data_IF_793425601524
#
_entry.id   IF_793425601524
#
_cell.length_a   1.000
_cell.length_b   1.000
_cell.length_c   1.000
_cell.angle_alpha   90.00
_cell.angle_beta   90.00
_cell.angle_gamma   90.00
#
_symmetry.space_group_name_H-M   'P 1'
#
loop_
_entity.id
_entity.type
_entity.pdbx_description
1 polymer ?
#
# COMPACT_ATOMS: atom_id res chain seq x y z
N UNK A 1 -11.11 8.55 -14.01
CA UNK A 1 -9.98 8.77 -14.61
C UNK A 1 -10.10 8.52 -16.50
N UNK A 2 -10.19 9.34 -17.34
CA UNK A 2 -10.29 9.10 -18.80
C UNK A 2 -8.89 8.10 -19.14
N UNK A 3 -9.27 6.95 -19.56
CA UNK A 3 -8.08 6.09 -20.16
C UNK A 3 -8.12 6.36 -21.58
N UNK A 4 -7.15 6.32 -22.21
CA UNK A 4 -7.03 6.38 -23.83
C UNK A 4 -6.63 5.41 -24.21
N UNK A 5 -7.31 4.72 -24.91
CA UNK A 5 -6.55 2.86 -25.42
C UNK A 5 -5.45 3.42 -26.22
N UNK A 6 -4.48 3.02 -26.06
CA UNK A 6 -3.30 2.44 -27.43
C UNK A 6 -3.55 1.26 -27.85
N UNK A 7 -2.66 1.25 -29.45
CA UNK A 7 -2.78 -0.33 -30.27
C UNK A 7 -1.92 -1.17 -29.53
N UNK A 8 -0.90 -0.19 -28.71
CA UNK A 8 0.30 -1.02 -27.95
C UNK A 8 -0.62 -1.81 -26.48
N UNK A 9 -1.61 -1.85 -26.10
CA UNK A 9 -2.19 -2.34 -24.59
C UNK A 9 -1.92 -1.40 -23.79
N UNK A 10 -1.71 0.00 -23.56
CA UNK A 10 -1.58 0.67 -22.69
C UNK A 10 -2.41 1.67 -22.74
N UNK A 11 -2.28 2.30 -21.01
CA UNK A 11 -3.61 3.29 -21.20
C UNK A 11 -2.69 4.48 -20.51
N UNK A 12 -2.72 5.94 -20.83
CA UNK A 12 -2.62 7.22 -21.89
C UNK A 12 -3.45 7.83 -20.01
N UNK A 13 -2.62 7.95 -18.71
CA UNK A 13 -3.11 9.14 -17.90
C UNK A 13 -3.21 10.36 -18.17
N UNK A 14 -4.72 11.33 -18.27
CA UNK A 14 -4.14 12.61 -18.47
C UNK A 14 -4.05 14.00 -17.72
N UNK A 15 -3.14 13.29 -16.42
CA UNK A 15 -2.38 14.21 -15.57
C UNK A 15 -1.22 14.46 -16.25
N UNK A 16 -1.36 15.75 -16.90
CA UNK A 16 0.17 16.57 -16.79
C UNK A 16 1.43 15.99 -17.38
N UNK A 17 1.91 14.75 -17.59
CA UNK A 17 2.85 13.57 -17.97
C UNK A 17 2.70 12.72 -18.57
N UNK A 18 2.56 12.09 -19.71
CA UNK A 18 2.78 10.96 -20.78
C UNK A 18 2.89 9.53 -19.50
N UNK A 19 2.20 9.24 -19.19
CA UNK A 19 2.68 8.06 -18.08
C UNK A 19 1.81 7.08 -18.48
N UNK A 20 2.22 6.18 -18.89
CA UNK A 20 1.53 4.71 -19.30
C UNK A 20 1.19 3.73 -18.30
N UNK A 21 0.13 3.24 -18.05
CA UNK A 21 -0.45 2.37 -17.09
C UNK A 21 -0.70 0.88 -18.07
N UNK A 22 -0.60 -0.17 -17.54
CA UNK A 22 -0.67 -1.70 -18.48
C UNK A 22 -2.04 -1.46 -16.93
N UNK A 23 -3.50 -2.16 -17.73
CA UNK A 23 -4.64 -2.64 -17.16
C UNK A 23 -4.16 -4.05 -16.71
N UNK A 24 -4.79 -4.56 -16.06
CA UNK A 24 -4.80 -5.31 -15.16
C UNK A 24 -6.42 -6.11 -15.15
N UNK A 25 -6.70 -7.42 -15.82
CA UNK A 25 -7.56 -8.04 -16.03
C UNK A 25 -8.05 -8.33 -14.75
N UNK A 26 -9.50 -8.88 -14.40
CA UNK A 26 -10.13 -8.92 -13.49
C UNK A 26 -9.45 -9.92 -12.83
N UNK A 27 -8.68 -10.56 -12.70
CA UNK A 27 -8.13 -11.72 -12.04
C UNK A 27 -7.43 -11.29 -10.28
N UNK A 28 -7.78 -12.06 -9.78
CA UNK A 28 -7.29 -11.89 -8.00
C UNK A 28 -6.03 -12.21 -7.94
N UNK A 29 -5.57 -13.42 -8.54
CA UNK A 29 -4.02 -13.94 -8.09
C UNK A 29 -3.01 -13.11 -8.91
N UNK A 30 -3.33 -12.41 -10.00
CA UNK A 30 -2.75 -11.13 -10.77
C UNK A 30 -2.76 -9.79 -9.91
N UNK A 31 -4.18 -9.35 -9.68
CA UNK A 31 -4.02 -8.54 -8.85
C UNK A 31 -3.09 -8.70 -7.49
N UNK A 32 -3.67 -9.70 -6.51
CA UNK A 32 -2.71 -10.33 -4.98
C UNK A 32 -1.23 -9.94 -5.36
N UNK A 33 -0.67 -11.05 -6.36
CA UNK A 33 0.61 -11.03 -6.66
C UNK A 33 1.50 -9.09 -7.14
N UNK A 34 0.63 -8.48 -7.72
CA UNK A 34 1.22 -7.23 -7.66
C UNK A 34 1.52 -6.60 -6.77
N UNK A 35 0.14 -6.58 -5.83
CA UNK A 35 -0.19 -5.95 -4.40
C UNK A 35 1.05 -6.68 -3.79
N UNK A 36 1.40 -8.08 -3.47
CA UNK A 36 2.61 -8.35 -2.91
C UNK A 36 3.87 -7.58 -2.81
N UNK A 37 4.05 -8.05 -4.35
CA UNK A 37 5.68 -7.43 -4.75
C UNK A 37 5.55 -6.13 -4.26
N UNK A 38 4.96 -4.87 -4.54
CA UNK A 38 4.69 -3.54 -3.92
C UNK A 38 4.41 -3.42 -2.76
N UNK A 39 4.52 -4.42 -1.85
CA UNK A 39 4.13 -4.23 -0.39
C UNK A 39 5.00 -4.94 0.34
N UNK A 40 5.51 -6.26 -0.07
CA UNK A 40 6.60 -7.05 0.35
C UNK A 40 7.80 -6.87 0.47
N UNK A 41 8.40 -5.85 -0.62
CA UNK A 41 9.27 -5.94 -1.00
C UNK A 41 10.65 -5.42 0.05
N UNK A 42 11.53 -6.28 0.63
CA UNK A 42 12.65 -6.39 1.76
C UNK A 42 13.28 -5.12 2.44
N UNK A 43 12.94 -4.05 0.69
CA UNK A 43 13.59 -2.64 0.43
C UNK A 43 12.92 -1.58 0.87
N UNK A 44 11.31 -2.06 0.55
CA UNK A 44 10.50 -0.75 0.67
C UNK A 44 10.04 -1.11 1.73
N UNK A 45 10.35 -2.12 2.88
CA UNK A 45 9.66 -2.21 4.42
C UNK A 45 8.20 -1.58 4.51
N UNK A 46 7.80 -2.92 4.16
CA UNK A 46 5.94 -2.97 4.46
C UNK A 46 4.87 -1.03 3.94
N UNK A 47 5.15 -0.68 3.47
CA UNK A 47 4.62 0.40 3.24
C UNK A 47 3.45 0.15 3.47
N UNK A 48 3.19 1.68 4.08
CA UNK A 48 1.57 1.64 4.27
C UNK A 48 0.23 1.74 2.96
N UNK A 49 -0.94 2.08 2.95
CA UNK A 49 -1.83 1.87 1.92
C UNK A 49 -1.43 2.82 1.20
N UNK A 50 -1.43 3.85 1.69
CA UNK A 50 -1.40 4.91 0.34
C UNK A 50 -0.27 5.29 -0.88
N UNK A 51 1.06 4.62 0.39
CA UNK A 51 2.23 4.66 -0.48
C UNK A 51 2.59 3.68 -1.36
N UNK A 52 1.54 2.43 -0.90
CA UNK A 52 1.67 1.66 -1.88
C UNK A 52 0.78 1.58 -3.16
N UNK A 53 -0.19 2.14 -2.84
CA UNK A 53 -1.41 2.59 -4.00
C UNK A 53 -0.51 3.65 -5.42
N UNK A 54 0.27 4.44 -4.49
CA UNK A 54 1.15 5.50 -5.46
C UNK A 54 2.00 4.24 -6.13
N UNK A 55 2.56 3.37 -5.29
CA UNK A 55 3.79 2.52 -6.17
C UNK A 55 3.58 1.73 -7.44
N UNK A 56 1.86 1.15 -6.91
CA UNK A 56 1.45 0.66 -8.11
C UNK A 56 0.75 1.43 -9.16
N UNK A 57 0.40 2.56 -8.61
CA UNK A 57 -0.06 3.27 -9.86
C UNK A 57 0.49 4.32 -10.99
N UNK A 58 2.17 3.91 -10.49
CA UNK A 58 2.98 4.05 -11.32
C UNK A 58 3.13 3.31 -12.74
N UNK A 59 2.58 1.90 -12.67
CA UNK A 59 2.56 0.87 -13.46
C UNK A 59 1.36 0.39 -13.92
N UNK A 60 0.55 -0.04 -12.81
CA UNK A 60 -0.64 -0.61 -12.87
C UNK A 60 -2.17 0.14 -12.81
N UNK A 61 -2.95 -0.50 -13.65
CA UNK A 61 -4.33 0.44 -13.16
C UNK A 61 -5.39 -0.50 -13.24
N UNK A 62 -6.23 -0.42 -12.35
CA UNK A 62 -7.55 -1.39 -12.02
C UNK A 62 -8.62 -0.80 -11.60
N UNK A 63 -10.14 -0.75 -11.41
CA UNK A 63 -11.36 -0.11 -10.57
C UNK A 63 -11.29 0.00 -9.41
N UNK A 64 -10.79 -1.33 -8.83
CA UNK A 64 -10.96 -1.60 -7.24
C UNK A 64 -9.22 -1.28 -6.62
N UNK A 65 -8.30 -1.03 -7.18
CA UNK A 65 -7.15 -1.27 -6.72
C UNK A 65 -7.03 -0.11 -4.69
N UNK A 66 -7.77 0.26 -4.96
CA UNK A 66 -7.64 0.95 -3.73
C UNK A 66 -8.19 0.06 -2.92
N UNK A 67 -9.03 -0.66 -3.06
CA UNK A 67 -10.12 -1.53 -1.96
C UNK A 67 -9.26 -2.99 -2.39
N UNK A 68 -8.84 -3.36 -2.66
CA UNK A 68 -8.10 -4.71 -2.88
C UNK A 68 -6.64 -4.58 -2.04
N UNK A 69 -6.18 -3.41 -2.31
CA UNK A 69 -4.84 -2.86 -1.38
C UNK A 69 -5.22 -2.59 0.18
N UNK A 70 -6.26 -2.30 0.47
CA UNK A 70 -6.70 -2.16 1.60
C UNK A 70 -7.39 -3.00 2.47
N UNK A 71 -7.90 -3.94 1.63
CA UNK A 71 -7.86 -5.25 2.44
C UNK A 71 -6.90 -6.55 2.45
N UNK A 72 -6.28 -6.44 1.41
CA UNK A 72 -4.62 -6.64 1.26
C UNK A 72 -3.78 -6.76 2.70
N UNK A 73 -3.71 -5.25 2.81
CA UNK A 73 -2.65 -4.26 4.06
C UNK A 73 -3.40 -5.01 5.51
N UNK A 74 -4.92 -4.96 5.52
CA UNK A 74 -5.53 -5.32 6.75
C UNK A 74 -5.13 -6.56 7.08
N UNK A 75 -4.61 -7.38 6.21
CA UNK A 75 -4.25 -8.98 6.68
C UNK A 75 -3.13 -8.86 6.72
N UNK A 76 -2.22 -7.88 7.14
CA UNK A 76 -0.87 -8.22 6.93
C UNK A 76 -0.43 -8.10 8.54
N UNK A 77 0.16 -8.96 9.25
CA UNK A 77 0.56 -9.00 10.45
C UNK A 77 1.63 -8.15 10.68
N UNK A 78 2.70 -7.75 9.96
CA UNK A 78 3.69 -6.70 10.41
C UNK A 78 3.35 -5.44 10.09
N UNK A 79 2.32 -4.91 9.14
CA UNK A 79 1.84 -3.53 9.30
C UNK A 79 0.90 -3.52 10.44
N UNK A 80 -0.06 -4.19 11.06
CA UNK A 80 -1.03 -4.55 12.08
C UNK A 80 -0.09 -3.94 13.40
N UNK A 81 0.97 -4.79 13.13
CA UNK A 81 1.67 -4.69 15.29
C UNK A 81 2.31 -3.35 14.66
N UNK A 82 3.07 -2.72 13.85
CA UNK A 82 3.60 -1.46 13.59
C UNK A 82 2.51 -0.41 13.51
N UNK A 83 1.44 -0.55 13.04
CA UNK A 83 0.18 0.32 13.26
C UNK A 83 -0.11 0.82 14.96
N UNK A 84 0.47 1.88 15.07
CA UNK A 84 0.20 2.37 16.55
C UNK A 84 -1.30 2.10 16.70
N UNK A 85 -1.53 1.13 17.92
CA UNK A 85 -2.82 1.42 18.14
C UNK A 85 -3.01 3.10 18.73
N UNK A 86 -4.01 4.19 18.33
CA UNK A 86 -4.51 5.03 19.20
C UNK A 86 -4.61 4.93 19.96
N UNK A 87 -4.50 4.10 21.24
CA UNK A 87 -4.82 4.21 22.43
C UNK A 87 -4.17 5.10 23.18
N UNK A 88 -4.79 5.23 24.61
CA UNK A 88 -4.93 6.31 25.23
C UNK A 88 -2.79 6.37 25.50
N UNK A 89 -2.64 7.35 25.95
CA UNK A 89 -0.90 7.09 26.35
C UNK A 89 -0.86 6.36 27.73
N UNK A 90 -0.17 5.10 27.07
CA UNK A 90 0.31 4.51 28.36
C UNK A 90 0.63 5.84 29.76
N UNK A 91 -0.10 5.84 30.93
CA UNK A 91 -0.05 6.59 31.43
C UNK A 91 1.67 7.16 32.23
N UNK A 92 1.96 8.06 32.70
CA UNK A 92 3.22 8.53 33.19
C UNK A 92 3.59 7.50 33.40
N UNK A 93 5.13 6.85 33.01
CA UNK A 93 5.86 5.97 33.44
C UNK A 93 6.17 6.36 35.03
N UNK A 94 5.91 5.62 36.08
CA UNK A 94 6.18 5.52 37.54
C UNK A 94 7.49 5.51 37.68
N UNK A 95 8.49 6.33 37.73
CA UNK A 95 10.10 5.72 38.06
C UNK A 95 9.82 4.99 39.27
N UNK A 96 10.62 4.00 39.37
CA UNK A 96 10.75 3.19 40.18
C UNK A 96 11.54 3.47 41.65
N UNK A 97 11.31 3.00 42.45
CA UNK A 97 11.95 3.63 43.86
C UNK A 97 13.51 3.69 43.96
N UNK A 98 14.08 4.41 44.33
CA UNK A 98 15.25 4.41 44.33
C UNK A 98 16.27 3.64 45.12
N UNK A 99 16.97 2.73 45.12
CA UNK A 99 17.44 1.96 46.22
C UNK A 99 18.11 2.75 47.36
N UNK A 100 17.89 2.80 48.45
CA UNK A 100 18.43 3.31 49.67
C UNK A 100 19.24 2.68 49.41
N UNK A 101 21.13 3.60 49.78
CA UNK A 101 22.60 3.48 49.88
C UNK A 101 22.85 2.67 51.38
#
# INVERSE_FOLDING_TARGET
VNLKSNPRGFYEKEEGENTYCIVVPNDPMIKREIIHRSHSDPLAGHPGRDRTIDLIRRTFWWPTLRADVEDYISQCDSCQRNKSTGGKPLGLAQPLPVPEM
#
